data_IF_211398599944
#
_entry.id   IF_211398599944
#
_cell.length_a   1.000
_cell.length_b   1.000
_cell.length_c   1.000
_cell.angle_alpha   90.00
_cell.angle_beta   90.00
_cell.angle_gamma   90.00
#
_symmetry.space_group_name_H-M   'P 1'
#
loop_
_entity.id
_entity.type
_entity.pdbx_description
1 polymer ?
#
# COMPACT_ATOMS: atom_id res chain seq x y z
N UNK A 1 50.52 -3.23 25.83
CA UNK A 1 50.77 -4.25 26.41
C UNK A 1 49.58 -5.00 25.34
N UNK A 2 50.42 -5.36 24.36
CA UNK A 2 50.58 -6.48 23.88
C UNK A 2 49.20 -7.04 23.35
N UNK A 3 48.87 -7.53 21.80
CA UNK A 3 49.86 -8.91 20.97
C UNK A 3 47.98 -9.54 21.35
N UNK A 4 47.20 -10.36 20.21
CA UNK A 4 47.59 -10.90 19.10
C UNK A 4 46.48 -11.48 18.11
N UNK A 5 46.12 -11.07 17.31
CA UNK A 5 46.72 -12.21 15.86
C UNK A 5 46.30 -13.47 15.59
N UNK A 6 45.60 -13.75 14.92
CA UNK A 6 45.74 -15.38 13.94
C UNK A 6 44.57 -14.91 13.72
N UNK A 7 43.70 -14.91 12.49
CA UNK A 7 44.55 -15.58 11.02
C UNK A 7 44.45 -16.69 10.48
N UNK A 8 43.05 -17.23 10.06
CA UNK A 8 42.91 -18.48 9.11
C UNK A 8 41.99 -17.98 7.97
N UNK A 9 42.64 -18.31 6.96
CA UNK A 9 42.19 -17.87 5.71
C UNK A 9 42.15 -19.54 5.14
N UNK A 10 40.74 -19.89 4.74
CA UNK A 10 40.88 -21.20 3.95
C UNK A 10 39.81 -21.19 2.42
N UNK A 11 40.53 -20.75 1.71
CA UNK A 11 39.98 -20.95 0.41
C UNK A 11 39.65 -22.17 0.16
N UNK A 12 38.61 -22.55 -0.89
CA UNK A 12 38.74 -23.65 -1.59
C UNK A 12 37.34 -22.85 -2.28
N UNK A 13 38.19 -23.16 -3.78
CA UNK A 13 37.74 -22.95 -5.17
C UNK A 13 37.07 -24.28 -5.63
N UNK A 14 36.70 -24.60 -6.67
CA UNK A 14 36.23 -25.42 -7.85
C UNK A 14 34.72 -25.62 -7.83
N UNK A 15 34.18 -25.60 -8.82
CA UNK A 15 34.11 -26.30 -10.04
C UNK A 15 32.68 -26.93 -10.02
N UNK A 16 31.64 -26.91 -10.99
CA UNK A 16 31.76 -27.62 -12.36
C UNK A 16 30.79 -27.45 -13.01
N UNK A 17 30.74 -26.63 -13.68
CA UNK A 17 29.38 -26.38 -15.54
C UNK A 17 28.85 -27.62 -15.37
N UNK A 18 27.43 -27.42 -15.59
CA UNK A 18 26.55 -28.57 -16.49
C UNK A 18 25.67 -28.37 -17.48
N UNK A 19 25.98 -28.11 -18.38
CA UNK A 19 25.47 -28.07 -19.49
C UNK A 19 24.54 -29.06 -19.97
N UNK A 20 23.36 -29.30 -20.50
CA UNK A 20 22.82 -30.28 -20.93
C UNK A 20 21.61 -29.83 -21.96
N UNK A 21 21.97 -29.56 -22.70
CA UNK A 21 21.49 -29.45 -24.07
C UNK A 21 20.50 -30.84 -24.50
N UNK A 22 19.13 -30.93 -24.53
CA UNK A 22 18.10 -31.33 -25.34
C UNK A 22 17.20 -31.57 -25.76
N UNK A 23 16.60 -30.94 -27.18
CA UNK A 23 15.52 -30.87 -27.77
C UNK A 23 14.57 -32.02 -27.46
N UNK A 24 13.11 -31.90 -28.04
CA UNK A 24 12.35 -33.11 -28.23
C UNK A 24 11.10 -32.37 -28.01
N UNK A 25 10.45 -32.04 -28.95
CA UNK A 25 9.07 -32.45 -29.57
C UNK A 25 8.30 -33.63 -29.00
N UNK A 26 6.67 -33.05 -28.89
CA UNK A 26 5.81 -33.09 -29.81
C UNK A 26 4.78 -32.20 -29.09
N UNK A 27 3.92 -31.23 -30.04
CA UNK A 27 2.38 -31.46 -29.29
C UNK A 27 1.42 -32.04 -29.12
N UNK A 28 0.51 -31.83 -28.27
CA UNK A 28 -0.55 -32.40 -28.27
C UNK A 28 -1.84 -31.45 -27.51
N UNK A 29 -2.82 -31.16 -27.92
CA UNK A 29 -3.75 -29.92 -27.64
C UNK A 29 -4.15 -30.76 -25.93
N UNK A 30 -4.74 -29.96 -25.63
CA UNK A 30 -5.82 -30.40 -24.41
C UNK A 30 -6.54 -29.05 -24.03
N UNK A 31 -7.67 -28.44 -24.49
CA UNK A 31 -8.65 -27.67 -24.18
C UNK A 31 -8.67 -27.95 -22.86
N UNK A 32 -8.37 -26.69 -21.80
CA UNK A 32 -9.37 -26.95 -20.80
C UNK A 32 -9.83 -24.92 -20.52
N UNK A 33 -10.85 -25.42 -20.62
CA UNK A 33 -12.08 -23.67 -20.71
C UNK A 33 -11.06 -23.25 -19.12
N UNK A 34 -10.56 -21.75 -19.23
CA UNK A 34 -10.18 -20.80 -18.28
C UNK A 34 -11.85 -20.90 -17.34
N UNK A 35 -11.75 -21.11 -16.14
CA UNK A 35 -12.22 -21.25 -15.37
C UNK A 35 -11.48 -20.21 -14.44
N UNK A 36 -11.82 -19.26 -13.97
CA UNK A 36 -11.39 -17.73 -12.88
C UNK A 36 -10.03 -18.63 -11.89
N UNK A 37 -9.21 -17.97 -11.65
CA UNK A 37 -8.60 -18.32 -10.58
C UNK A 37 -8.06 -16.79 -10.66
N UNK A 38 -9.10 -16.09 -10.30
CA UNK A 38 -8.40 -15.08 -9.33
C UNK A 38 -7.52 -15.22 -8.04
N UNK A 39 -6.21 -15.67 -9.12
CA UNK A 39 -5.13 -15.43 -7.97
C UNK A 39 -4.77 -14.19 -6.76
N UNK A 40 -5.54 -13.97 -5.94
CA UNK A 40 -4.41 -13.38 -4.98
C UNK A 40 -3.37 -13.31 -4.84
N UNK A 41 -2.55 -12.57 -6.11
CA UNK A 41 -1.20 -12.22 -6.26
C UNK A 41 -1.07 -11.21 -4.81
N UNK A 42 0.07 -12.03 -3.90
CA UNK A 42 1.03 -11.03 -2.91
C UNK A 42 0.89 -10.14 -3.65
N UNK A 43 0.08 -8.93 -2.47
CA UNK A 43 0.38 -7.55 -1.75
C UNK A 43 2.39 -7.09 -2.08
N UNK A 44 3.16 -6.71 -3.60
CA UNK A 44 3.90 -6.40 -3.70
C UNK A 44 4.69 -4.88 -2.95
N UNK A 45 5.04 -4.83 -1.60
CA UNK A 45 5.30 -3.20 -1.34
C UNK A 45 6.03 -2.35 -2.36
N UNK A 46 5.20 -1.82 -3.05
CA UNK A 46 5.27 -1.08 -3.97
C UNK A 46 4.28 -0.21 -5.02
N UNK A 47 4.50 1.35 -4.73
CA UNK A 47 3.94 1.80 -5.58
C UNK A 47 1.86 1.97 -6.12
N UNK A 48 1.21 0.66 -4.98
CA UNK A 48 0.01 0.55 -5.69
C UNK A 48 -0.91 1.72 -6.02
N UNK A 49 -1.61 2.47 -6.81
CA UNK A 49 -2.47 3.13 -7.08
C UNK A 49 -3.26 2.14 -6.98
N UNK A 50 -4.66 2.88 -5.92
CA UNK A 50 -6.15 1.78 -6.03
C UNK A 50 -7.10 3.54 -5.70
N UNK A 51 -8.27 2.88 -5.92
CA UNK A 51 -9.39 3.99 -6.01
C UNK A 51 -9.99 3.37 -4.59
N UNK A 52 -10.53 3.87 -3.67
CA UNK A 52 -10.85 3.49 -2.04
C UNK A 52 -12.25 4.30 -1.72
N UNK A 53 -13.21 3.12 -1.18
CA UNK A 53 -14.30 3.97 -1.23
C UNK A 53 -14.08 3.96 0.87
N UNK A 54 -15.30 4.83 1.33
CA UNK A 54 -15.14 4.91 2.96
C UNK A 54 -15.30 5.90 3.60
N UNK A 55 -14.84 6.36 4.89
CA UNK A 55 -15.65 7.34 5.64
C UNK A 55 -14.42 8.19 6.08
N UNK A 56 -14.45 9.74 5.71
CA UNK A 56 -13.29 10.19 6.19
C UNK A 56 -13.33 11.34 7.16
N UNK A 57 -12.66 11.83 8.08
CA UNK A 57 -12.77 12.36 9.39
C UNK A 57 -11.52 13.53 9.10
N UNK A 58 -11.80 15.20 9.55
CA UNK A 58 -10.98 15.49 9.41
C UNK A 58 -11.10 16.32 10.60
N UNK A 59 -10.04 16.51 11.78
CA UNK A 59 -10.25 17.10 13.14
C UNK A 59 -8.83 18.17 13.04
N UNK A 60 -8.84 18.48 14.41
CA UNK A 60 -7.36 19.61 14.50
C UNK A 60 -6.41 18.36 14.18
N UNK A 61 -6.17 17.65 14.94
CA UNK A 61 -5.26 16.49 14.68
C UNK A 61 -5.56 15.25 14.25
N UNK A 62 -6.49 15.34 13.19
CA UNK A 62 -7.26 13.82 13.01
C UNK A 62 -7.30 13.79 11.78
N UNK A 63 -6.60 13.32 10.65
CA UNK A 63 -6.99 12.70 9.49
C UNK A 63 -7.28 11.67 9.01
N UNK A 64 -8.33 11.05 9.52
CA UNK A 64 -8.85 9.20 9.44
C UNK A 64 -9.56 9.18 8.29
N UNK A 65 -9.10 7.74 7.79
CA UNK A 65 -9.78 7.25 6.81
C UNK A 65 -10.18 5.48 6.94
N UNK A 66 -11.56 5.09 7.16
CA UNK A 66 -11.68 3.87 7.33
C UNK A 66 -12.25 3.50 6.04
N UNK A 67 -11.39 2.65 5.39
CA UNK A 67 -12.27 1.78 3.61
C UNK A 67 -13.50 1.20 4.13
N UNK A 68 -14.39 1.07 2.97
CA UNK A 68 -15.82 0.80 3.07
C UNK A 68 -15.47 -0.86 3.01
N UNK A 69 -15.89 -1.93 4.28
CA UNK A 69 -16.35 -3.12 4.49
C UNK A 69 -14.92 -3.56 5.91
N UNK A 70 -14.28 -2.32 5.99
CA UNK A 70 -13.00 -2.17 6.43
C UNK A 70 -13.42 -2.26 8.30
N UNK A 71 -12.50 -2.30 8.95
CA UNK A 71 -12.26 -1.47 10.63
C UNK A 71 -11.15 -1.20 10.92
N UNK A 72 -9.95 -1.28 10.24
CA UNK A 72 -8.45 -0.36 10.43
C UNK A 72 -9.01 1.32 9.56
N UNK A 73 -8.16 1.74 10.54
CA UNK A 73 -7.84 3.04 10.24
C UNK A 73 -6.97 3.51 10.03
N UNK A 74 -6.64 4.67 9.07
CA UNK A 74 -5.36 4.67 7.68
C UNK A 74 -5.35 6.37 8.43
N UNK A 75 -3.86 6.90 8.27
CA UNK A 75 -3.96 8.68 8.17
C UNK A 75 -3.80 8.50 6.54
N UNK A 76 -3.92 10.11 6.08
CA UNK A 76 -4.57 9.88 4.96
C UNK A 76 -3.55 11.51 4.69
N UNK A 77 -2.80 11.68 3.63
CA UNK A 77 -1.95 12.80 3.27
C UNK A 77 -2.84 13.21 2.32
N UNK A 78 -3.03 14.97 2.07
CA UNK A 78 -3.71 15.52 1.08
C UNK A 78 -2.51 16.73 0.82
N UNK A 79 -1.95 16.11 -0.15
CA UNK A 79 -0.93 17.55 -0.74
C UNK A 79 -1.55 18.72 -1.36
N UNK A 80 -2.75 18.52 -2.07
CA UNK A 80 -3.20 19.38 -3.16
C UNK A 80 -3.94 20.10 -2.33
N UNK A 81 -4.51 19.72 -0.87
CA UNK A 81 -5.67 20.59 -0.03
C UNK A 81 -7.26 20.55 -0.83
N UNK A 82 -6.97 19.67 -1.89
CA UNK A 82 -8.58 19.42 -2.41
C UNK A 82 -9.45 18.88 -1.36
N UNK A 83 -8.81 17.98 -0.64
CA UNK A 83 -9.48 16.87 0.09
C UNK A 83 -10.42 17.83 1.72
N UNK A 84 -9.20 18.51 1.92
CA UNK A 84 -9.45 19.43 3.34
C UNK A 84 -10.71 20.63 2.78
N UNK A 85 -10.69 21.14 1.43
CA UNK A 85 -11.65 22.27 0.66
C UNK A 85 -13.15 21.89 0.71
N UNK A 86 -13.08 20.64 0.02
CA UNK A 86 -14.16 19.39 0.06
C UNK A 86 -15.02 19.74 0.79
N UNK A 87 -14.28 19.08 2.05
CA UNK A 87 -14.56 18.79 3.35
C UNK A 87 -15.16 19.81 3.82
N UNK A 88 -14.72 21.23 4.10
CA UNK A 88 -15.01 22.50 4.98
C UNK A 88 -16.47 23.14 4.13
N UNK A 89 -16.57 22.76 2.53
CA UNK A 89 -17.71 22.78 1.56
C UNK A 89 -19.27 21.78 2.08
N UNK A 90 -18.79 20.77 2.19
CA UNK A 90 -19.87 19.72 2.41
C UNK A 90 -20.26 19.16 3.98
N UNK A 91 -19.33 20.00 4.86
CA UNK A 91 -19.84 19.81 6.11
C UNK A 91 -20.25 21.22 6.67
N UNK A 92 -21.38 21.65 7.12
CA UNK A 92 -22.19 22.27 7.51
C UNK A 92 -21.50 23.34 8.40
N UNK A 93 -21.28 24.50 8.48
CA UNK A 93 -20.90 25.28 9.27
C UNK A 93 -21.58 25.15 10.62
N UNK A 94 -20.39 25.22 11.94
CA UNK A 94 -21.24 24.64 12.97
C UNK A 94 -20.62 23.36 13.50
N UNK A 95 -20.88 22.43 12.38
CA UNK A 95 -20.31 20.74 12.30
C UNK A 95 -19.01 20.41 12.40
N UNK A 96 -17.87 21.26 11.75
CA UNK A 96 -17.03 21.37 10.74
C UNK A 96 -15.87 20.84 11.99
N UNK A 97 -14.85 19.87 12.27
CA UNK A 97 -14.16 19.01 12.70
C UNK A 97 -15.36 17.78 13.24
N UNK A 98 -13.99 16.66 13.06
CA UNK A 98 -14.84 15.28 13.39
C UNK A 98 -15.73 14.50 13.20
N UNK A 99 -16.51 15.30 11.87
CA UNK A 99 -17.88 15.18 11.30
C UNK A 99 -17.65 13.97 10.40
N UNK A 100 -17.89 12.82 10.34
CA UNK A 100 -17.95 11.53 9.26
C UNK A 100 -18.35 11.94 8.00
N UNK A 101 -17.11 12.08 6.68
CA UNK A 101 -18.03 11.99 5.46
C UNK A 101 -17.97 10.74 4.26
N UNK A 102 -18.84 10.58 3.62
CA UNK A 102 -18.44 9.48 2.59
C UNK A 102 -17.56 10.10 1.52
N UNK A 103 -16.37 9.24 1.20
CA UNK A 103 -15.48 9.55 -0.22
C UNK A 103 -15.06 8.25 -1.29
N UNK A 104 -14.77 9.09 -1.94
CA UNK A 104 -14.28 8.07 -3.35
C UNK A 104 -13.17 8.32 -3.57
N UNK A 105 -12.01 8.34 -3.52
CA UNK A 105 -10.52 8.65 -3.38
C UNK A 105 -9.48 7.68 -4.39
N UNK A 106 -8.15 8.44 -5.46
CA UNK A 106 -7.94 7.77 -5.82
C UNK A 106 -6.58 7.94 -5.14
N UNK A 107 -5.88 6.88 -4.83
CA UNK A 107 -4.92 6.86 -3.41
C UNK A 107 -3.41 5.81 -3.96
N UNK A 108 -2.43 5.84 -2.74
CA UNK A 108 -1.52 5.78 -2.81
C UNK A 108 -0.90 4.98 -1.43
N UNK A 109 -1.05 4.13 -1.54
CA UNK A 109 -0.29 3.19 0.31
C UNK A 109 0.91 3.16 0.12
N UNK A 110 1.48 3.91 1.69
CA UNK A 110 2.68 4.44 1.56
C UNK A 110 3.25 3.54 2.75
N UNK A 111 2.73 2.36 3.24
CA UNK A 111 2.86 1.82 4.61
C UNK A 111 2.32 2.27 5.59
N UNK A 112 3.07 1.97 6.89
CA UNK A 112 3.00 2.21 8.53
C UNK A 112 3.56 3.97 7.82
N UNK A 113 3.64 4.58 9.14
CA UNK A 113 4.48 5.46 9.88
C UNK A 113 4.77 5.72 10.92
N UNK A 114 6.22 5.98 11.58
CA UNK A 114 7.00 5.74 12.53
C UNK A 114 6.93 7.29 12.97
N UNK A 115 6.02 8.20 12.32
CA UNK A 115 6.34 9.98 12.34
C UNK A 115 4.86 10.22 13.01
N UNK A 116 5.12 11.42 14.10
CA UNK A 116 4.06 12.34 14.08
C UNK A 116 2.65 11.70 14.62
N UNK A 117 1.05 12.18 14.08
CA UNK A 117 0.26 11.83 14.72
C UNK A 117 0.34 10.70 13.75
N UNK A 118 0.75 10.28 12.54
CA UNK A 118 0.51 9.13 11.18
C UNK A 118 0.77 7.83 12.34
N UNK A 119 1.56 8.01 13.12
CA UNK A 119 2.27 6.79 13.38
C UNK A 119 1.18 5.90 14.54
N UNK A 120 0.27 6.33 14.66
CA UNK A 120 -0.73 6.33 15.79
C UNK A 120 -2.15 5.43 14.72
N UNK A 121 -1.70 5.09 13.35
CA UNK A 121 -2.46 4.85 12.70
C UNK A 121 -1.77 3.04 12.42
N UNK A 122 -2.97 2.55 11.18
CA UNK A 122 -2.34 1.28 10.98
C UNK A 122 -1.58 1.64 9.35
N UNK A 123 -1.65 2.57 8.78
CA UNK A 123 -0.95 3.03 7.83
C UNK A 123 -1.62 4.34 7.15
N UNK A 124 -0.96 4.57 6.15
CA UNK A 124 -1.03 5.67 5.12
C UNK A 124 -1.27 5.91 3.92
N UNK A 125 -2.02 6.47 3.69
CA UNK A 125 -2.87 6.85 2.42
C UNK A 125 -1.89 8.32 1.62
N UNK A 126 -1.86 8.26 0.69
CA UNK A 126 -1.37 9.69 -0.41
C UNK A 126 -2.53 9.71 -0.76
N UNK A 127 -3.39 10.90 -0.86
CA UNK A 127 -4.73 11.04 -1.94
C UNK A 127 -4.10 11.77 -2.96
N UNK A 128 -4.31 10.95 -4.19
CA UNK A 128 -3.82 11.83 -5.76
C UNK A 128 -4.89 12.64 -6.16
N UNK A 129 -6.19 11.71 -5.85
CA UNK A 129 -7.17 12.67 -6.89
C UNK A 129 -8.47 12.29 -5.79
N UNK A 130 -9.09 13.28 -5.54
CA UNK A 130 -10.89 13.22 -4.72
C UNK A 130 -11.63 13.29 -5.97
N UNK A 131 -12.34 11.85 -5.94
CA UNK A 131 -13.33 11.42 -6.78
C UNK A 131 -14.74 12.16 -6.47
N UNK A 132 -14.96 11.49 -5.13
CA UNK A 132 -16.48 12.21 -4.64
C UNK A 132 -16.33 12.23 -3.48
N UNK A 133 -17.53 13.19 -2.46
CA UNK A 133 -17.59 13.32 -1.23
C UNK A 133 -18.93 14.15 -0.79
N UNK A 134 -19.61 13.02 -0.15
CA UNK A 134 -20.74 13.37 0.46
C UNK A 134 -20.62 13.39 1.93
N UNK A 135 -22.17 14.20 2.80
CA UNK A 135 -21.95 14.43 3.93
C UNK A 135 -22.37 12.85 4.48
#
# INVERSE_FOLDING_TARGET
>A
MVKKSFGWMVIFATCIACTNREQGKTAQGLDYPLKDVLTEEAITTGDSISVVTGKLVIGHEVRSFVMDGDSVEYWFIDRSGTVQQEYERVVPDGMKNYTPVRVEMKVKYLGKSDEGFAAEYDGVYEVLELLKMEP
#
